data_IF_808488348622
#
_entry.id   IF_808488348622
#
_cell.length_a   1.000
_cell.length_b   1.000
_cell.length_c   1.000
_cell.angle_alpha   90.00
_cell.angle_beta   90.00
_cell.angle_gamma   90.00
#
_symmetry.space_group_name_H-M   'P 1'
#
loop_
_entity.id
_entity.type
_entity.pdbx_description
1 polymer ?
#
# COMPACT_ATOMS: atom_id res chain seq x y z
N UNK A 1 -18.16 1.07 1.69
CA UNK A 1 -16.61 0.28 1.86
C UNK A 1 -15.33 1.47 1.25
N UNK A 2 -15.66 2.35 -0.05
CA UNK A 2 -14.53 2.72 -0.38
C UNK A 2 -14.71 4.40 0.09
N UNK A 3 -16.01 4.58 0.87
CA UNK A 3 -15.71 6.07 1.72
C UNK A 3 -14.85 5.78 3.05
N UNK A 4 -14.63 4.68 3.11
CA UNK A 4 -13.66 4.32 4.74
C UNK A 4 -12.96 3.99 4.79
N UNK A 5 -12.80 3.87 3.54
CA UNK A 5 -10.85 4.14 3.20
C UNK A 5 -10.34 5.37 2.46
N UNK A 6 -10.89 6.39 2.24
CA UNK A 6 -10.67 7.70 1.78
C UNK A 6 -10.91 8.54 3.27
N UNK A 7 -11.79 8.10 4.21
CA UNK A 7 -12.34 9.07 5.56
C UNK A 7 -11.11 8.46 6.20
N UNK A 8 -10.34 7.32 6.58
CA UNK A 8 -9.69 6.46 7.52
C UNK A 8 -8.40 6.29 7.53
N UNK A 9 -8.25 6.24 6.17
CA UNK A 9 -6.60 5.93 5.46
C UNK A 9 -6.29 7.37 4.96
N UNK A 10 -4.93 7.63 5.83
CA UNK A 10 -4.07 8.98 5.59
C UNK A 10 -2.58 8.40 5.49
N UNK A 11 -2.42 8.39 3.47
CA UNK A 11 -1.06 8.37 3.41
C UNK A 11 -0.50 9.82 3.15
N UNK A 12 0.76 10.39 3.85
CA UNK A 12 1.15 11.89 3.09
C UNK A 12 2.16 11.60 2.13
N UNK A 13 1.93 12.85 1.30
CA UNK A 13 3.19 13.07 0.31
C UNK A 13 3.89 13.85 1.02
N UNK A 14 4.42 13.38 1.15
CA UNK A 14 6.12 14.80 1.54
C UNK A 14 6.88 14.61 0.65
N UNK A 15 7.71 16.45 0.18
CA UNK A 15 8.69 16.13 -1.04
C UNK A 15 9.59 15.29 -0.17
N UNK A 16 10.43 15.44 -1.31
CA UNK A 16 11.67 14.04 -1.09
C UNK A 16 12.98 14.87 -0.09
N UNK A 17 12.75 16.37 -0.48
CA UNK A 17 13.90 16.64 0.92
C UNK A 17 13.20 16.77 1.93
N UNK A 18 11.86 16.29 2.81
CA UNK A 18 11.34 16.42 3.91
C UNK A 18 11.71 14.99 4.38
N UNK A 19 11.61 14.16 3.53
CA UNK A 19 11.82 12.10 3.32
C UNK A 19 13.85 12.28 3.44
N UNK A 20 14.39 13.13 3.05
CA UNK A 20 16.14 12.52 3.35
C UNK A 20 16.42 12.67 4.51
N UNK A 21 16.16 13.62 5.50
CA UNK A 21 16.53 13.41 6.76
C UNK A 21 15.46 12.04 7.89
N UNK A 22 16.22 11.05 7.59
CA UNK A 22 15.35 9.94 8.38
C UNK A 22 14.81 9.77 9.80
N UNK A 23 15.73 10.85 10.43
CA UNK A 23 14.85 11.02 11.99
C UNK A 23 13.97 11.99 12.37
N UNK A 24 13.40 12.64 10.73
CA UNK A 24 13.12 13.77 11.08
C UNK A 24 11.18 12.82 11.37
N UNK A 25 10.32 13.75 12.13
CA UNK A 25 8.96 13.44 12.28
C UNK A 25 7.85 13.11 10.99
N UNK A 26 7.83 14.00 10.06
CA UNK A 26 7.53 13.51 8.83
C UNK A 26 8.05 12.25 8.25
N UNK A 27 9.12 11.76 8.20
CA UNK A 27 10.01 10.69 7.52
C UNK A 27 8.82 9.53 8.79
N UNK A 28 9.72 9.49 9.52
CA UNK A 28 8.94 8.19 10.65
C UNK A 28 7.65 8.41 10.69
N UNK A 29 6.80 9.64 10.08
CA UNK A 29 5.42 9.23 10.32
C UNK A 29 4.96 8.76 9.18
N UNK A 30 5.55 9.06 8.15
CA UNK A 30 5.05 8.64 6.53
C UNK A 30 5.65 7.06 6.85
N UNK A 31 6.93 6.45 7.10
CA UNK A 31 6.89 5.18 7.21
C UNK A 31 6.33 4.51 8.13
N UNK A 32 5.61 4.86 9.54
CA UNK A 32 4.13 4.38 9.70
C UNK A 32 3.09 4.16 9.26
N UNK A 33 2.46 5.16 8.33
CA UNK A 33 1.29 4.91 7.54
C UNK A 33 1.46 4.45 6.32
N UNK A 34 2.46 4.27 5.74
CA UNK A 34 2.96 3.44 4.91
C UNK A 34 2.92 1.66 5.15
N UNK A 35 3.67 1.62 6.41
CA UNK A 35 3.82 0.24 6.95
C UNK A 35 2.49 -0.37 7.02
N UNK A 36 1.37 0.62 7.70
CA UNK A 36 0.01 0.21 8.33
C UNK A 36 -0.88 -0.04 6.95
N UNK A 37 -0.65 0.76 6.07
CA UNK A 37 -1.09 0.53 4.57
C UNK A 37 -0.84 -1.00 4.00
N UNK A 38 0.21 -1.52 4.44
CA UNK A 38 0.61 -2.36 3.45
C UNK A 38 0.25 -3.75 4.54
N UNK A 39 -0.11 -3.47 6.25
CA UNK A 39 -0.59 -4.54 6.98
C UNK A 39 -1.97 -4.90 6.53
N UNK A 40 -2.76 -3.29 6.43
CA UNK A 40 -3.92 -3.59 5.42
C UNK A 40 -4.54 -4.33 4.95
N UNK A 41 -3.69 -3.76 3.86
CA UNK A 41 -3.73 -4.54 2.44
C UNK A 41 -3.62 -5.81 2.69
N UNK A 42 -2.88 -6.92 3.63
CA UNK A 42 -2.39 -8.04 4.04
C UNK A 42 -4.13 -8.46 4.46
N UNK A 43 -4.85 -7.77 5.09
CA UNK A 43 -5.76 -8.12 5.72
C UNK A 43 -6.85 -8.27 4.82
N UNK A 44 -7.24 -7.33 4.43
CA UNK A 44 -8.18 -7.61 3.07
C UNK A 44 -7.90 -8.78 2.28
N UNK A 45 -7.00 -9.32 1.96
CA UNK A 45 -6.98 -10.33 0.95
C UNK A 45 -6.98 -11.51 1.85
N UNK A 46 -7.38 -11.40 3.31
CA UNK A 46 -7.49 -12.59 3.82
C UNK A 46 -9.30 -12.57 3.84
N UNK A 47 -9.38 -11.79 3.78
CA UNK A 47 -11.10 -11.93 3.17
C UNK A 47 -11.78 -12.46 1.75
N UNK A 48 -10.66 -13.25 1.16
CA UNK A 48 -11.08 -13.95 0.12
C UNK A 48 -11.88 -15.49 0.18
N UNK A 49 -13.00 -15.45 -0.52
CA UNK A 49 -14.28 -16.23 -0.20
C UNK A 49 -14.83 -15.70 0.49
N UNK A 50 -14.72 -14.38 1.57
CA UNK A 50 -16.01 -13.87 1.91
C UNK A 50 -16.32 -13.12 1.37
N UNK A 51 -15.46 -12.25 0.46
CA UNK A 51 -16.00 -11.10 -0.45
C UNK A 51 -15.98 -11.78 -1.90
N UNK A 52 -16.95 -11.16 -2.49
CA UNK A 52 -16.68 -11.00 -4.29
C UNK A 52 -15.27 -10.50 -4.09
N UNK A 53 -14.69 -11.16 -5.50
CA UNK A 53 -13.64 -10.99 -6.24
C UNK A 53 -13.43 -9.68 -6.74
N UNK A 54 -14.47 -8.99 -7.03
CA UNK A 54 -14.79 -7.50 -7.93
C UNK A 54 -14.69 -6.72 -6.55
N UNK A 55 -15.40 -6.87 -6.25
CA UNK A 55 -15.60 -6.44 -3.94
C UNK A 55 -14.08 -6.12 -4.07
N UNK A 56 -13.56 -6.83 -3.41
CA UNK A 56 -12.38 -7.14 -2.72
C UNK A 56 -10.80 -6.08 -3.85
N UNK A 57 -11.01 -6.59 -5.11
CA UNK A 57 -9.57 -5.99 -5.87
C UNK A 57 -10.67 -4.30 -6.39
N UNK A 58 -11.45 -3.96 -5.55
CA UNK A 58 -11.70 -2.45 -6.00
C UNK A 58 -11.25 -2.09 -4.13
N UNK A 59 -11.64 -2.80 -3.33
CA UNK A 59 -10.91 -2.51 -1.79
C UNK A 59 -9.34 -2.20 -1.99
N UNK A 60 -8.50 -3.76 -2.40
CA UNK A 60 -7.20 -3.55 -2.03
C UNK A 60 -6.20 -3.00 -2.85
N UNK A 61 -6.68 -3.61 -4.40
CA UNK A 61 -5.92 -2.91 -5.33
C UNK A 61 -6.26 -1.43 -5.58
N UNK A 62 -7.57 -1.13 -6.10
CA UNK A 62 -8.13 0.36 -6.39
C UNK A 62 -7.97 0.96 -5.33
N UNK A 63 -8.61 0.87 -4.08
CA UNK A 63 -8.59 1.49 -3.21
C UNK A 63 -7.74 1.77 -2.33
N UNK A 64 -6.56 0.86 -2.30
CA UNK A 64 -5.20 1.35 -1.11
C UNK A 64 -4.19 0.72 -1.41
N UNK A 65 -3.82 -0.17 -2.24
CA UNK A 65 -2.55 -0.27 -3.47
C UNK A 65 -2.09 0.70 -4.50
N UNK A 66 -2.89 0.78 -5.58
CA UNK A 66 -2.67 2.17 -6.19
C UNK A 66 -3.10 3.48 -6.01
N UNK A 67 -3.99 3.78 -5.20
CA UNK A 67 -4.03 5.13 -4.44
C UNK A 67 -3.46 5.65 -3.56
N UNK A 68 -2.72 4.42 -2.39
CA UNK A 68 -2.21 5.53 -1.61
C UNK A 68 -0.36 4.28 -1.61
N UNK A 69 -0.72 3.16 -1.47
CA UNK A 69 0.71 2.40 -1.39
C UNK A 69 1.96 2.89 -2.71
N UNK A 70 1.57 2.76 -3.79
CA UNK A 70 2.32 3.42 -5.13
C UNK A 70 2.33 4.27 -5.33
N UNK A 71 1.48 5.43 -5.03
CA UNK A 71 1.58 6.52 -4.81
C UNK A 71 3.17 7.22 -3.98
N UNK A 72 3.03 6.49 -2.73
CA UNK A 72 3.51 7.24 -2.41
C UNK A 72 5.47 6.27 -1.96
N UNK A 73 5.31 5.16 -2.70
CA UNK A 73 6.17 4.38 -3.42
C UNK A 73 7.00 5.28 -4.35
N UNK A 74 6.75 5.43 -5.25
CA UNK A 74 6.97 6.27 -6.60
C UNK A 74 7.36 7.63 -6.03
N UNK A 75 7.08 8.29 -4.92
CA UNK A 75 7.31 9.54 -3.81
C UNK A 75 8.72 9.33 -3.11
N UNK A 76 8.78 8.26 -2.82
CA UNK A 76 9.93 8.21 -1.66
C UNK A 76 11.31 7.93 -2.50
N UNK A 77 12.00 7.87 -2.03
CA UNK A 77 13.50 8.26 -2.16
C UNK A 77 14.36 7.05 -2.84
N UNK A 78 14.97 6.94 -3.52
CA UNK A 78 15.66 5.40 -4.24
C UNK A 78 16.97 4.98 -3.39
N UNK A 79 16.72 3.28 -2.62
CA UNK A 79 17.95 3.20 -2.42
C UNK A 79 17.38 1.71 -1.15
N UNK A 80 17.95 1.09 -0.81
CA UNK A 80 17.67 -0.30 -0.08
C UNK A 80 16.07 -0.14 0.47
N UNK A 81 16.04 0.62 1.48
CA UNK A 81 14.59 0.91 1.95
C UNK A 81 13.53 0.77 0.76
N UNK A 82 13.73 1.49 0.01
CA UNK A 82 12.82 1.18 -1.28
C UNK A 82 12.84 -0.15 -2.04
N UNK A 83 13.70 -0.54 -2.13
CA UNK A 83 13.84 -2.07 -2.56
C UNK A 83 13.14 -3.06 -1.61
N UNK A 84 13.13 -3.24 -0.19
CA UNK A 84 12.43 -3.73 0.86
C UNK A 84 11.02 -3.85 1.13
N UNK A 85 10.65 -2.55 0.90
CA UNK A 85 9.22 -2.10 0.25
C UNK A 85 8.87 -2.80 -0.81
N UNK A 86 9.36 -2.56 -2.03
CA UNK A 86 8.94 -3.19 -3.29
C UNK A 86 9.18 -4.57 -3.03
N UNK A 87 9.47 -5.11 -2.69
CA UNK A 87 9.73 -6.93 -2.54
C UNK A 87 8.25 -7.21 -1.66
N UNK A 88 7.89 -6.04 -0.16
CA UNK A 88 6.66 -6.82 0.45
C UNK A 88 5.88 -6.39 0.00
N UNK A 89 5.10 -5.52 -1.08
CA UNK A 89 4.48 -4.85 -1.81
C UNK A 89 3.97 -6.00 -3.12
N UNK A 90 5.23 -6.16 -3.70
CA UNK A 90 5.38 -7.42 -4.60
C UNK A 90 4.96 -9.24 -4.03
N UNK A 91 5.44 -9.33 -2.78
CA UNK A 91 4.38 -10.65 -1.90
C UNK A 91 3.21 -10.80 -1.62
N UNK A 92 2.82 -9.30 -1.71
CA UNK A 92 1.09 -9.32 -1.92
C UNK A 92 0.43 -9.14 -2.33
N UNK A 93 0.44 -8.51 -3.63
CA UNK A 93 0.28 -8.20 -4.94
C UNK A 93 0.70 -10.05 -5.83
N UNK A 94 1.62 -10.58 -5.76
CA UNK A 94 1.91 -11.54 -6.50
C UNK A 94 0.81 -13.24 -5.75
N UNK A 95 0.93 -12.94 -4.20
CA UNK A 95 0.24 -14.10 -3.40
C UNK A 95 -1.69 -13.52 -4.39
N UNK A 96 -2.17 -12.67 -4.41
CA UNK A 96 -3.40 -11.70 -5.00
C UNK A 96 -3.29 -12.56 -6.33
N UNK A 97 -2.31 -12.18 -7.66
CA UNK A 97 -2.76 -12.66 -8.99
C UNK A 97 -2.67 -14.20 -8.64
N UNK A 98 -1.89 -15.13 -7.99
CA UNK A 98 -1.80 -16.16 -8.34
C UNK A 98 -2.30 -16.45 -7.96
N UNK A 99 -3.57 -16.15 -7.06
CA UNK A 99 -5.06 -16.81 -6.40
C UNK A 99 -6.41 -16.58 -7.03
N UNK A 100 -6.02 -15.41 -7.70
CA UNK A 100 -7.75 -14.70 -8.59
C UNK A 100 -7.02 -14.87 -10.21
N UNK A 101 -6.21 -15.50 -10.73
CA UNK A 101 -6.32 -16.57 -12.33
C UNK A 101 -6.42 -15.25 -13.04
N UNK A 102 -6.23 -14.19 -12.80
CA UNK A 102 -6.70 -12.96 -13.78
C UNK A 102 -5.91 -12.82 -15.15
N UNK A 103 -6.29 -13.17 -16.20
CA UNK A 103 -4.94 -12.67 -17.36
C UNK A 103 -4.75 -11.53 -17.52
N UNK A 104 -3.48 -11.09 -18.09
CA UNK A 104 -3.38 -10.22 -18.60
C UNK A 104 -4.07 -9.42 -20.36
#
# INVERSE_FOLDING_TARGET
>A
MRRTLDDDVFMPLYPKSVLENKNSGPYLFFQRQFWSSVKLLGNFLQWYGIFSNKTLQELSIDGLLNRYILMAFQNSEYGDDSIKKAQNVSKYVLNFTSFFKIPF
#
